data_IF_910434398063
#
_entry.id   IF_910434398063
#
_cell.length_a   1.000
_cell.length_b   1.000
_cell.length_c   1.000
_cell.angle_alpha   90.00
_cell.angle_beta   90.00
_cell.angle_gamma   90.00
#
_symmetry.space_group_name_H-M   'P 1'
#
loop_
_entity.id
_entity.type
_entity.pdbx_description
1 polymer ?
#
# COMPACT_ATOMS: atom_id res chain seq x y z
N UNK A 1 10.39 10.06 15.41
CA UNK A 1 8.41 9.54 14.89
C UNK A 1 8.50 8.54 14.17
N UNK A 2 7.73 7.81 14.62
CA UNK A 2 7.11 6.65 13.80
C UNK A 2 6.68 6.29 12.61
N UNK A 3 5.81 7.46 12.53
CA UNK A 3 5.07 7.98 11.55
C UNK A 3 5.79 8.53 10.12
N UNK A 4 5.89 7.68 9.37
CA UNK A 4 6.72 8.45 7.94
C UNK A 4 5.64 9.26 7.32
N UNK A 5 4.42 8.90 7.43
CA UNK A 5 3.23 9.65 6.50
C UNK A 5 2.24 10.52 7.61
N UNK A 6 1.68 11.24 7.48
CA UNK A 6 0.68 11.99 7.88
C UNK A 6 -0.18 12.34 6.89
N UNK A 7 -1.36 12.32 7.53
CA UNK A 7 -2.55 12.96 6.31
C UNK A 7 -3.80 13.16 6.90
N UNK A 8 -4.32 14.22 6.87
CA UNK A 8 -5.53 14.97 6.87
C UNK A 8 -6.85 14.26 6.33
N UNK A 9 -7.71 13.28 6.58
CA UNK A 9 -8.67 12.92 5.50
C UNK A 9 -10.07 13.66 5.41
N UNK A 10 -9.86 14.89 6.32
CA UNK A 10 -10.83 15.71 5.89
C UNK A 10 -10.41 16.88 4.60
N UNK A 11 -9.10 16.74 4.54
CA UNK A 11 -8.95 17.68 3.21
C UNK A 11 -9.38 17.03 2.04
N UNK A 12 -9.38 15.74 1.66
CA UNK A 12 -9.74 14.85 1.09
C UNK A 12 -11.55 15.17 0.47
N UNK A 13 -12.28 14.99 1.36
CA UNK A 13 -13.44 15.34 1.28
C UNK A 13 -13.75 15.42 2.55
N UNK A 14 -15.26 16.61 2.96
CA UNK A 14 -15.80 16.98 4.13
C UNK A 14 -16.50 15.79 5.05
N UNK A 15 -16.58 15.10 3.80
CA UNK A 15 -17.55 13.82 5.13
C UNK A 15 -16.62 12.79 5.49
N UNK A 16 -15.24 12.78 5.27
CA UNK A 16 -14.12 11.99 6.07
C UNK A 16 -13.99 12.36 7.42
N UNK A 17 -14.96 13.41 8.35
CA UNK A 17 -14.79 13.78 9.27
C UNK A 17 -16.34 14.36 9.61
N UNK A 18 -16.63 14.16 11.01
CA UNK A 18 -17.65 14.93 11.52
C UNK A 18 -17.77 16.69 11.43
N UNK A 19 -18.65 16.77 11.10
CA UNK A 19 -18.89 18.49 11.70
C UNK A 19 -18.15 19.57 12.66
N UNK A 20 -17.83 20.27 12.44
CA UNK A 20 -16.80 20.70 13.58
C UNK A 20 -15.14 20.18 13.73
N UNK A 21 -14.90 19.03 13.00
CA UNK A 21 -14.08 17.98 12.95
C UNK A 21 -13.30 17.56 12.22
N UNK A 22 -11.71 17.14 12.36
CA UNK A 22 -11.33 16.28 11.71
C UNK A 22 -10.47 15.39 12.07
N UNK A 23 -10.01 14.63 11.41
CA UNK A 23 -8.92 12.76 11.75
C UNK A 23 -7.50 13.33 11.13
N UNK A 24 -6.68 12.44 12.03
CA UNK A 24 -5.22 12.46 11.28
C UNK A 24 -5.18 11.08 11.03
N UNK A 25 -4.53 10.51 9.85
CA UNK A 25 -4.21 9.09 9.93
C UNK A 25 -3.12 9.14 9.66
N UNK A 26 -2.33 8.24 10.72
CA UNK A 26 -1.01 7.96 9.97
C UNK A 26 -0.48 6.97 9.64
N UNK A 27 0.57 6.74 9.06
CA UNK A 27 1.37 5.44 8.84
C UNK A 27 2.40 5.01 9.69
N UNK A 28 3.22 3.78 9.74
CA UNK A 28 3.97 3.83 10.64
C UNK A 28 4.30 2.19 9.98
N UNK A 29 5.40 2.28 9.05
CA UNK A 29 6.44 1.43 8.24
C UNK A 29 6.48 0.08 9.56
N UNK A 30 6.47 -0.90 9.87
CA UNK A 30 7.32 -1.84 11.02
C UNK A 30 7.07 -3.52 10.16
N UNK A 31 7.77 -3.91 10.78
CA UNK A 31 8.18 -5.54 10.12
C UNK A 31 7.09 -6.16 10.90
N UNK A 32 6.37 -7.01 10.69
CA UNK A 32 5.69 -8.36 11.07
C UNK A 32 6.76 -8.97 12.73
N UNK A 33 6.01 -9.12 13.46
CA UNK A 33 6.86 -9.37 15.11
C UNK A 33 7.99 -9.10 15.16
N UNK A 34 8.07 -6.90 15.06
CA UNK A 34 9.03 -6.22 15.38
C UNK A 34 8.42 -5.51 16.81
N UNK A 35 8.87 -5.04 18.00
CA UNK A 35 8.07 -4.07 18.76
C UNK A 35 7.26 -3.12 18.54
N UNK A 36 7.12 -2.83 17.18
CA UNK A 36 5.69 -1.84 16.98
C UNK A 36 4.63 -2.42 16.24
N UNK A 37 4.82 -3.57 15.65
CA UNK A 37 4.14 -4.73 14.96
C UNK A 37 3.42 -5.27 16.27
N UNK A 38 4.50 -5.61 17.36
CA UNK A 38 3.42 -5.97 18.19
C UNK A 38 2.72 -5.05 19.86
N UNK A 39 2.61 -4.15 18.95
CA UNK A 39 2.88 -3.01 20.30
C UNK A 39 1.09 -2.91 20.41
N UNK A 40 0.52 -2.71 21.61
CA UNK A 40 -0.78 -2.54 21.85
C UNK A 40 -1.56 -1.08 21.68
N UNK A 41 -2.60 -1.23 21.37
CA UNK A 41 -3.13 0.24 21.05
C UNK A 41 -3.10 1.29 21.97
N UNK A 42 -3.04 1.13 23.01
CA UNK A 42 -2.53 2.35 24.34
C UNK A 42 -0.87 2.91 23.68
N UNK A 43 0.00 1.54 23.91
CA UNK A 43 1.32 2.15 23.15
C UNK A 43 1.42 2.64 22.16
N UNK A 44 0.73 2.67 21.14
CA UNK A 44 0.72 3.14 19.89
C UNK A 44 0.30 4.42 19.93
N UNK A 45 -0.88 4.66 20.51
CA UNK A 45 -1.63 6.25 20.41
C UNK A 45 -0.57 7.13 21.55
N UNK A 46 0.05 6.18 22.54
CA UNK A 46 0.94 7.33 23.71
C UNK A 46 2.26 7.88 22.41
N UNK A 47 2.42 6.92 21.67
CA UNK A 47 3.79 7.34 20.95
C UNK A 47 3.10 8.45 19.43
N UNK A 48 1.91 8.33 18.94
CA UNK A 48 1.40 8.86 17.72
C UNK A 48 1.16 10.08 18.88
N UNK A 49 0.70 10.15 19.64
CA UNK A 49 0.53 11.74 20.50
C UNK A 49 1.95 12.48 20.72
N UNK A 50 2.75 12.00 21.06
CA UNK A 50 4.32 12.11 21.32
C UNK A 50 4.43 13.03 20.30
N UNK A 51 4.29 12.21 18.95
CA UNK A 51 4.85 12.47 17.72
C UNK A 51 3.96 13.92 16.92
N UNK A 52 2.51 13.50 17.25
CA UNK A 52 1.98 14.62 17.06
C UNK A 52 1.99 16.34 17.65
N UNK A 53 2.57 16.15 19.01
CA UNK A 53 2.89 17.09 19.92
C UNK A 53 4.06 17.87 19.10
N UNK A 54 5.16 16.94 18.61
CA UNK A 54 6.17 17.57 18.18
C UNK A 54 6.22 18.41 16.75
N UNK A 55 4.73 18.01 15.88
CA UNK A 55 4.42 18.74 14.77
C UNK A 55 3.43 19.62 15.11
N UNK A 56 3.38 20.50 16.09
CA UNK A 56 2.57 21.33 17.00
C UNK A 56 0.95 20.80 16.61
N UNK A 57 0.66 19.47 16.12
CA UNK A 57 -0.75 19.28 16.43
C UNK A 57 -1.44 18.46 17.99
N UNK A 58 -2.09 19.30 18.51
CA UNK A 58 -2.42 19.32 20.02
C UNK A 58 -3.02 17.85 20.22
N UNK A 59 -2.40 16.94 20.60
CA UNK A 59 -3.39 15.33 21.07
C UNK A 59 -4.59 16.37 22.33
N UNK A 60 -4.91 17.13 22.61
CA UNK A 60 -5.46 17.14 24.04
C UNK A 60 -7.06 17.30 23.55
N UNK A 61 -6.79 17.78 22.04
CA UNK A 61 -8.21 18.05 21.42
C UNK A 61 -9.25 16.62 20.91
N UNK A 62 -7.96 15.64 20.67
CA UNK A 62 -8.97 14.61 20.63
C UNK A 62 -10.06 14.10 21.22
N UNK A 63 -10.96 13.79 20.41
CA UNK A 63 -12.18 13.76 21.10
C UNK A 63 -12.67 11.78 21.61
N UNK A 64 -11.46 11.07 21.75
CA UNK A 64 -11.36 9.61 21.73
C UNK A 64 -11.86 8.87 21.10
N UNK A 65 -11.86 9.35 19.67
CA UNK A 65 -11.98 7.89 18.44
C UNK A 65 -10.68 7.28 18.39
N UNK A 66 -10.40 5.86 18.17
CA UNK A 66 -8.91 6.21 17.18
C UNK A 66 -9.54 4.41 16.65
N UNK A 67 -8.70 4.30 15.41
CA UNK A 67 -8.66 2.92 14.31
C UNK A 67 -7.54 2.70 14.88
N UNK A 68 -7.11 1.51 14.45
CA UNK A 68 -5.86 0.95 13.92
C UNK A 68 -5.40 -0.20 13.38
N UNK A 69 -4.60 -0.60 12.39
CA UNK A 69 -5.32 -1.84 11.19
C UNK A 69 -3.55 -1.89 11.23
N UNK A 70 -3.26 -3.57 10.98
CA UNK A 70 -1.67 -3.66 10.70
C UNK A 70 -2.09 -4.66 9.25
N UNK A 71 -1.01 -4.15 8.16
CA UNK A 71 -0.93 -5.02 7.08
C UNK A 71 0.23 -5.64 6.86
N UNK A 72 0.35 -6.72 6.87
CA UNK A 72 1.56 -7.82 7.01
C UNK A 72 2.60 -7.63 5.53
N UNK A 73 1.37 -7.45 4.13
CA UNK A 73 1.49 -7.27 2.71
C UNK A 73 1.27 -5.94 2.00
N UNK A 74 1.20 -4.91 3.09
CA UNK A 74 1.03 -3.79 2.72
C UNK A 74 2.35 -2.70 1.17
N UNK A 75 3.39 -3.63 1.21
CA UNK A 75 4.43 -3.18 0.40
C UNK A 75 5.16 -4.43 -0.07
N UNK A 76 5.40 -4.65 -1.36
CA UNK A 76 6.99 -5.59 -2.07
C UNK A 76 7.76 -4.66 -1.68
N UNK A 77 8.67 -5.28 -0.40
CA UNK A 77 10.12 -4.97 -0.20
C UNK A 77 10.87 -5.50 -1.26
N UNK A 78 11.63 -4.72 -2.40
CA UNK A 78 12.61 -4.81 -3.37
C UNK A 78 13.60 -4.54 -2.83
N UNK A 79 14.42 -6.18 -2.08
CA UNK A 79 15.50 -6.19 -1.92
C UNK A 79 16.53 -6.07 -3.02
N UNK A 80 17.87 -6.11 -2.57
CA UNK A 80 18.91 -5.86 -3.55
C UNK A 80 18.42 -7.73 -4.40
N UNK A 81 18.60 -7.32 -6.00
CA UNK A 81 18.24 -9.06 -6.29
C UNK A 81 17.13 -9.33 -6.87
N UNK A 82 16.03 -8.77 -6.29
CA UNK A 82 14.35 -9.17 -6.22
C UNK A 82 13.82 -9.70 -7.62
N UNK A 83 14.66 -9.26 -8.82
CA UNK A 83 14.21 -8.94 -10.32
C UNK A 83 14.55 -10.68 -10.63
N UNK A 84 15.61 -11.01 -10.64
CA UNK A 84 15.39 -12.25 -10.63
C UNK A 84 14.69 -13.52 -9.76
N UNK A 85 14.34 -13.31 -8.30
CA UNK A 85 13.56 -13.88 -7.41
C UNK A 85 12.18 -13.93 -8.00
N UNK A 86 11.61 -12.82 -8.16
CA UNK A 86 10.32 -12.48 -9.03
C UNK A 86 10.09 -13.08 -10.53
N UNK A 87 11.34 -12.89 -11.15
CA UNK A 87 11.16 -14.05 -12.62
C UNK A 87 11.27 -15.38 -12.48
N UNK A 88 11.90 -15.79 -11.50
CA UNK A 88 11.86 -17.43 -11.22
C UNK A 88 10.20 -17.84 -10.45
N UNK A 89 9.74 -17.07 -10.08
CA UNK A 89 8.44 -17.06 -9.19
C UNK A 89 7.10 -17.38 -10.50
N UNK A 90 7.51 -15.76 -11.23
CA UNK A 90 6.28 -15.93 -12.09
C UNK A 90 6.44 -17.33 -13.13
N UNK A 91 7.79 -17.61 -13.11
CA UNK A 91 8.38 -18.58 -14.93
C UNK A 91 7.64 -19.91 -14.08
N UNK A 92 8.12 -20.35 -12.72
CA UNK A 92 7.51 -21.31 -12.11
C UNK A 92 5.75 -21.02 -12.20
N UNK A 93 5.06 -20.18 -11.87
CA UNK A 93 3.77 -19.96 -11.68
C UNK A 93 3.36 -20.09 -13.32
N UNK A 94 3.64 -19.81 -14.01
CA UNK A 94 3.51 -19.80 -15.21
C UNK A 94 3.40 -21.04 -15.63
N UNK A 95 3.61 -22.53 -15.02
CA UNK A 95 3.26 -23.13 -15.45
C UNK A 95 1.98 -24.08 -15.69
N UNK A 96 1.09 -23.40 -14.74
CA UNK A 96 -0.26 -23.58 -14.47
C UNK A 96 -1.25 -22.67 -16.06
N UNK A 97 -1.82 -23.64 -16.64
CA UNK A 97 -2.51 -22.59 -17.57
C UNK A 97 -3.83 -22.09 -17.21
N UNK A 98 -4.21 -22.22 -16.20
CA UNK A 98 -5.11 -21.60 -15.33
C UNK A 98 -5.01 -20.81 -14.34
N UNK A 99 -3.76 -20.30 -14.14
CA UNK A 99 -3.51 -19.17 -12.95
C UNK A 99 -2.32 -18.17 -14.20
N UNK A 100 -3.57 -16.52 -13.92
CA UNK A 100 -2.91 -15.47 -14.03
C UNK A 100 -2.13 -14.67 -12.59
N UNK A 101 -0.94 -14.33 -12.63
CA UNK A 101 -0.86 -13.56 -11.82
C UNK A 101 -1.48 -12.23 -11.82
N UNK A 102 -1.82 -11.46 -10.74
CA UNK A 102 -2.43 -9.85 -11.14
C UNK A 102 -1.98 -9.23 -9.67
N UNK A 103 -2.02 -7.89 -10.49
CA UNK A 103 -2.30 -7.04 -8.70
C UNK A 103 -0.52 -6.57 -8.39
N UNK A 104 -0.52 -6.08 -7.57
CA UNK A 104 1.05 -5.48 -6.57
C UNK A 104 1.70 -6.56 -5.63
N UNK A 105 0.95 -7.69 -5.08
CA UNK A 105 1.66 -8.75 -4.81
C UNK A 105 1.28 -10.08 -5.43
N UNK A 106 0.70 -9.99 -6.38
CA UNK A 106 0.78 -11.55 -7.26
C UNK A 106 1.52 -10.92 -8.30
N UNK A 107 2.13 -10.37 -8.58
CA UNK A 107 3.20 -9.51 -9.32
C UNK A 107 4.35 -8.96 -8.96
N UNK A 108 4.45 -9.04 -7.62
CA UNK A 108 5.30 -8.81 -6.70
C UNK A 108 5.92 -7.13 -7.23
N UNK A 109 4.73 -5.92 -7.49
CA UNK A 109 5.23 -4.72 -8.38
C UNK A 109 4.73 -3.31 -7.01
N UNK A 110 5.42 -2.29 -6.87
CA UNK A 110 4.82 -1.47 -6.57
C UNK A 110 4.03 -0.35 -7.36
N UNK A 111 2.88 -0.44 -7.64
CA UNK A 111 1.58 0.01 -8.05
C UNK A 111 0.93 0.35 -6.89
N UNK A 112 -0.48 1.57 -7.71
CA UNK A 112 -1.19 1.89 -7.39
C UNK A 112 -2.67 1.48 -7.49
N UNK A 113 -3.78 1.57 -7.15
CA UNK A 113 -5.55 0.95 -7.20
C UNK A 113 -6.01 0.62 -8.75
N UNK A 114 -5.31 1.73 -9.26
CA UNK A 114 -5.68 1.95 -10.99
C UNK A 114 -5.07 0.93 -11.72
N UNK A 115 -3.60 0.78 -11.49
CA UNK A 115 -3.27 0.08 -12.24
C UNK A 115 -3.20 -1.49 -11.91
N UNK A 116 -3.22 -1.63 -10.70
CA UNK A 116 -3.62 -2.99 -10.22
C UNK A 116 -5.39 -3.38 -10.62
N UNK A 117 -6.12 -2.72 -10.66
CA UNK A 117 -7.83 -3.09 -11.03
C UNK A 117 -7.45 -2.75 -13.02
N UNK A 118 -6.68 -1.93 -13.61
CA UNK A 118 -5.99 -2.78 -15.23
C UNK A 118 -5.72 -3.60 -15.66
N UNK A 119 -4.74 -4.51 -14.68
CA UNK A 119 -4.01 -5.79 -14.78
C UNK A 119 -5.42 -6.73 -14.55
N UNK A 120 -6.05 -6.96 -13.21
CA UNK A 120 -7.43 -7.06 -13.25
C UNK A 120 -8.02 -7.65 -14.55
N UNK A 121 -8.41 -5.84 -14.95
CA UNK A 121 -9.22 -6.35 -16.67
C UNK A 121 -8.79 -7.12 -17.49
N UNK A 122 -7.23 -6.70 -17.70
CA UNK A 122 -6.64 -7.66 -18.77
C UNK A 122 -6.37 -9.12 -18.23
N UNK A 123 -6.77 -10.10 -17.31
CA UNK A 123 -6.55 -10.68 -16.52
C UNK A 123 -7.92 -11.45 -17.15
N UNK A 124 -9.07 -10.87 -17.01
CA UNK A 124 -10.44 -11.26 -17.61
C UNK A 124 -10.42 -11.27 -18.98
N UNK A 125 -9.70 -10.31 -19.58
CA UNK A 125 -9.64 -10.36 -21.15
C UNK A 125 -8.85 -11.78 -21.71
N UNK A 126 -7.57 -12.06 -20.70
CA UNK A 126 -6.80 -12.82 -21.58
C UNK A 126 -7.85 -14.64 -21.46
N UNK A 127 -8.15 -14.71 -20.45
CA UNK A 127 -9.65 -15.79 -19.99
C UNK A 127 -10.78 -15.66 -21.22
N UNK A 128 -11.14 -14.61 -21.29
CA UNK A 128 -12.34 -14.65 -22.74
C UNK A 128 -12.28 -14.65 -23.86
N UNK A 129 -10.54 -14.13 -24.22
CA UNK A 129 -10.70 -14.49 -25.45
C UNK A 129 -9.48 -15.60 -26.05
N UNK A 130 -9.34 -16.46 -24.82
CA UNK A 130 -8.29 -17.52 -24.80
C UNK A 130 -7.15 -17.13 -25.11
N UNK A 131 -6.16 -15.76 -25.04
CA UNK A 131 -5.00 -15.55 -25.32
C UNK A 131 -4.38 -15.21 -24.28
N UNK A 132 -2.72 -15.55 -23.87
CA UNK A 132 -2.01 -15.30 -22.88
C UNK A 132 -1.39 -14.30 -22.59
N UNK A 133 -2.06 -13.44 -22.07
CA UNK A 133 -1.82 -12.05 -21.75
C UNK A 133 -0.81 -11.73 -20.70
N UNK A 134 -0.15 -13.08 -20.24
CA UNK A 134 0.77 -12.76 -18.98
C UNK A 134 1.99 -11.62 -18.87
N UNK A 135 2.56 -11.98 -19.70
CA UNK A 135 4.01 -10.82 -20.46
C UNK A 135 3.26 -9.48 -20.11
N UNK A 136 2.36 -9.06 -20.83
CA UNK A 136 1.16 -7.84 -21.03
C UNK A 136 1.56 -7.32 -19.53
N UNK A 137 0.35 -8.62 -18.59
CA UNK A 137 0.07 -8.69 -17.43
C UNK A 137 0.96 -7.75 -16.04
N UNK A 138 2.20 -8.82 -16.59
CA UNK A 138 3.29 -8.26 -15.45
C UNK A 138 4.46 -7.21 -15.49
N UNK A 139 4.19 -6.92 -17.14
CA UNK A 139 4.79 -5.53 -17.31
C UNK A 139 3.91 -3.99 -17.68
N UNK A 140 2.52 -4.55 -17.22
CA UNK A 140 1.89 -2.98 -17.40
C UNK A 140 2.09 -1.98 -16.38
N UNK A 141 2.07 -0.81 -17.12
CA UNK A 141 2.73 0.50 -16.38
C UNK A 141 4.50 0.12 -15.39
N UNK A 142 5.41 -0.65 -16.44
CA UNK A 142 6.49 -0.46 -15.52
C UNK A 142 7.34 0.66 -15.45
N UNK A 143 7.99 0.63 -13.81
CA UNK A 143 8.47 1.95 -13.49
C UNK A 143 9.69 2.33 -15.07
N UNK A 144 10.21 1.57 -15.97
CA UNK A 144 11.08 1.94 -17.07
C UNK A 144 10.54 2.97 -18.04
N UNK A 145 8.72 3.15 -17.55
CA UNK A 145 8.21 3.99 -18.60
C UNK A 145 7.41 5.08 -17.47
N UNK A 146 7.57 5.07 -16.41
CA UNK A 146 7.05 5.85 -15.37
C UNK A 146 7.85 5.94 -13.75
N UNK A 147 9.19 6.81 -14.06
CA UNK A 147 9.39 7.84 -13.32
C UNK A 147 9.01 8.40 -12.65
N UNK A 148 8.88 8.45 -11.44
CA UNK A 148 7.65 9.24 -10.75
C UNK A 148 8.59 10.99 -11.18
N UNK A 149 9.04 11.51 -12.21
CA UNK A 149 8.77 12.93 -12.28
C UNK A 149 7.69 13.84 -12.21
N UNK A 150 6.70 13.26 -12.58
CA UNK A 150 5.71 14.06 -12.49
C UNK A 150 4.54 13.30 -11.31
N UNK A 151 5.08 13.05 -9.65
CA UNK A 151 4.02 12.99 -9.02
C UNK A 151 3.34 14.15 -8.54
N UNK A 152 2.31 14.12 -9.02
CA UNK A 152 1.39 15.60 -9.41
C UNK A 152 1.20 15.57 -7.86
N UNK A 153 1.95 17.01 -7.62
CA UNK A 153 1.68 17.73 -6.09
C UNK A 153 0.54 19.25 -6.19
#
# INVERSE_FOLDING_TARGET
MMATRLQEPRRRSPDMAPAGHSSVMLEIPCQEGDALWRADAGTLKARAWSDLSRLGIDPSRHTGEVFHAHAAHAYPLMVMGYERERARNLAWLGRYDNLIPCGRQGTFRYIFTDTAMEMGMMAARSILRSEDLRHEIYNHRNEKTVIEVDSVA
#
